data_IF_169464605351
#
_entry.id   IF_169464605351
#
_cell.length_a   1.000
_cell.length_b   1.000
_cell.length_c   1.000
_cell.angle_alpha   90.00
_cell.angle_beta   90.00
_cell.angle_gamma   90.00
#
_symmetry.space_group_name_H-M   'P 1'
#
loop_
_entity.id
_entity.type
_entity.pdbx_description
1 polymer ?
#
# COMPACT_ATOMS: atom_id res chain seq x y z
N UNK A 1 27.82 -11.96 2.68
CA UNK A 1 27.31 -11.16 3.64
C UNK A 1 25.89 -11.62 4.02
N UNK A 2 25.98 -12.03 5.16
CA UNK A 2 25.09 -12.81 5.72
C UNK A 2 23.70 -13.09 6.14
N UNK A 3 22.86 -13.23 5.95
CA UNK A 3 21.16 -13.41 5.70
C UNK A 3 20.28 -13.49 6.77
N UNK A 4 21.31 -13.59 8.08
CA UNK A 4 21.00 -13.46 9.36
C UNK A 4 20.95 -12.63 10.53
N UNK A 5 20.34 -11.56 10.57
CA UNK A 5 19.42 -10.72 11.72
C UNK A 5 18.10 -10.13 11.51
N UNK A 6 17.20 -10.78 10.30
CA UNK A 6 16.11 -10.08 9.95
C UNK A 6 14.94 -11.33 10.60
N UNK A 7 13.83 -10.85 11.54
CA UNK A 7 13.04 -12.27 11.96
C UNK A 7 13.31 -11.97 13.69
N UNK A 8 12.49 -11.28 14.51
CA UNK A 8 11.46 -10.94 14.76
C UNK A 8 11.17 -9.50 14.36
N UNK A 9 12.24 -8.18 14.77
CA UNK A 9 12.33 -7.13 14.17
C UNK A 9 11.80 -5.90 13.24
N UNK A 10 12.10 -6.80 12.21
CA UNK A 10 12.05 -6.66 10.79
C UNK A 10 10.03 -6.51 10.24
N UNK A 11 9.29 -7.73 11.25
CA UNK A 11 8.25 -7.96 10.76
C UNK A 11 7.13 -6.76 12.05
N UNK A 12 8.08 -6.25 13.20
CA UNK A 12 7.59 -5.56 14.00
C UNK A 12 7.51 -4.11 13.68
N UNK A 13 8.89 -4.14 12.69
CA UNK A 13 8.94 -2.83 12.24
C UNK A 13 7.58 -2.17 11.27
N UNK A 14 7.63 -3.02 9.99
CA UNK A 14 6.69 -3.31 8.68
C UNK A 14 5.06 -2.69 9.18
N UNK A 15 5.01 -3.66 10.33
CA UNK A 15 3.45 -3.64 11.21
C UNK A 15 3.19 -2.43 11.43
N UNK A 16 3.99 -1.62 12.47
CA UNK A 16 3.93 -0.49 13.15
C UNK A 16 4.10 0.60 11.68
N UNK A 17 4.53 0.56 10.42
CA UNK A 17 4.99 1.27 9.51
C UNK A 17 3.29 1.24 8.83
N UNK A 18 3.08 0.34 8.48
CA UNK A 18 1.79 0.46 7.88
C UNK A 18 0.42 0.43 9.00
N UNK A 19 0.70 0.68 10.02
CA UNK A 19 -0.12 0.75 11.41
C UNK A 19 -0.29 2.55 10.88
N UNK A 20 1.42 3.10 11.24
CA UNK A 20 1.35 4.77 11.09
C UNK A 20 0.64 5.08 9.87
N UNK A 21 0.30 4.27 8.99
CA UNK A 21 0.24 4.76 7.61
C UNK A 21 -0.98 4.56 7.48
N UNK A 22 -2.15 3.95 7.81
CA UNK A 22 -3.43 3.53 8.13
C UNK A 22 -4.01 4.52 9.06
N UNK A 23 -2.89 5.31 10.24
CA UNK A 23 -3.51 6.06 10.98
C UNK A 23 -3.09 7.58 10.66
N UNK A 24 -2.23 7.71 9.36
CA UNK A 24 -2.12 8.74 8.93
C UNK A 24 -2.85 9.15 7.49
N UNK A 25 -3.44 7.82 6.69
CA UNK A 25 -5.13 8.17 6.30
C UNK A 25 -6.05 8.19 6.61
N UNK A 26 -6.47 7.63 7.65
CA UNK A 26 -7.38 8.26 8.57
C UNK A 26 -7.79 9.96 9.07
N UNK A 27 -6.38 9.93 9.59
CA UNK A 27 -6.23 11.35 10.08
C UNK A 27 -6.54 12.51 9.10
N UNK A 28 -6.32 11.96 7.90
CA UNK A 28 -6.46 12.95 6.91
C UNK A 28 -7.60 12.88 6.25
N UNK A 29 -8.64 12.17 6.02
CA UNK A 29 -9.84 12.22 5.64
C UNK A 29 -10.58 12.72 6.10
N UNK A 30 -10.13 13.14 7.97
CA UNK A 30 -11.10 14.22 8.79
C UNK A 30 -10.48 15.09 8.84
N UNK A 31 -9.22 15.90 7.87
CA UNK A 31 -8.90 16.90 8.28
C UNK A 31 -9.14 17.78 6.82
N UNK A 32 -9.21 18.87 6.52
CA UNK A 32 -8.92 19.83 5.62
C UNK A 32 -8.41 19.83 4.54
N UNK A 33 -8.46 19.96 3.42
CA UNK A 33 -7.60 20.27 2.49
C UNK A 33 -6.23 21.06 2.42
N UNK A 34 -6.05 22.59 3.14
CA UNK A 34 -5.18 23.19 2.82
C UNK A 34 -4.21 22.87 4.33
N UNK A 35 -5.13 22.33 5.38
CA UNK A 35 -4.09 21.51 6.64
C UNK A 35 -3.18 21.01 6.44
N UNK A 36 -3.42 19.80 5.65
CA UNK A 36 -3.01 18.88 5.84
C UNK A 36 -1.84 18.63 4.43
N UNK A 37 -1.67 19.40 3.40
CA UNK A 37 -1.09 19.51 1.98
C UNK A 37 0.41 20.07 2.85
N UNK A 38 -0.09 20.99 3.89
CA UNK A 38 1.50 21.75 4.51
C UNK A 38 2.40 20.42 5.44
N UNK A 39 1.20 19.43 5.97
CA UNK A 39 1.72 18.52 6.33
C UNK A 39 2.74 17.40 5.83
N UNK A 40 1.94 17.07 4.42
CA UNK A 40 2.59 15.65 3.48
C UNK A 40 3.75 16.62 3.42
N UNK A 41 3.88 17.98 2.73
CA UNK A 41 5.17 18.66 2.10
C UNK A 41 6.30 18.73 2.93
N UNK A 42 5.69 18.91 4.29
CA UNK A 42 6.97 18.47 5.38
C UNK A 42 7.33 17.21 5.08
N UNK A 43 6.43 16.26 5.64
CA UNK A 43 7.19 14.68 5.64
C UNK A 43 7.78 14.29 4.93
N UNK A 44 6.87 14.86 3.08
CA UNK A 44 8.15 14.71 1.63
C UNK A 44 9.31 14.65 2.06
N UNK A 45 9.56 15.87 2.67
CA UNK A 45 11.23 16.63 2.54
C UNK A 45 11.66 16.34 3.81
N UNK A 46 11.02 15.56 4.71
CA UNK A 46 11.57 14.55 5.89
C UNK A 46 12.27 13.49 5.17
N UNK A 47 11.43 12.75 4.83
CA UNK A 47 11.75 11.28 4.48
C UNK A 47 12.86 11.63 2.89
N UNK A 48 13.26 12.92 2.67
CA UNK A 48 14.50 12.83 1.50
C UNK A 48 14.08 12.05 0.44
N UNK A 49 12.86 11.54 0.11
CA UNK A 49 12.35 10.12 -1.23
C UNK A 49 12.06 11.45 -2.21
N UNK A 50 12.21 10.43 -3.34
CA UNK A 50 12.04 11.32 -4.59
C UNK A 50 9.97 10.85 -5.07
N UNK A 51 9.23 11.10 -3.64
CA UNK A 51 8.00 10.89 -4.34
C UNK A 51 7.24 12.27 -4.33
N UNK A 52 7.59 12.91 -5.35
CA UNK A 52 7.27 14.12 -5.93
C UNK A 52 5.72 14.00 -6.07
N UNK A 53 4.90 15.24 -4.90
CA UNK A 53 3.46 15.32 -5.63
C UNK A 53 2.67 14.74 -4.06
N UNK A 54 3.70 14.27 -2.84
CA UNK A 54 2.51 13.45 -2.06
C UNK A 54 1.39 14.17 -1.55
N UNK A 55 1.11 15.37 -1.79
CA UNK A 55 -0.07 16.21 -1.16
C UNK A 55 -1.74 15.67 -2.39
N UNK A 56 -0.94 15.84 -3.52
CA UNK A 56 -1.68 15.56 -4.65
C UNK A 56 -1.93 14.00 -4.69
N UNK A 57 -1.31 13.21 -4.61
CA UNK A 57 -1.52 11.71 -4.31
C UNK A 57 -2.72 11.80 -3.51
N UNK A 58 -2.19 11.99 -2.25
CA UNK A 58 -3.12 11.98 -1.00
C UNK A 58 -4.61 12.70 -1.83
N UNK A 59 -4.39 13.65 -2.17
CA UNK A 59 -6.02 14.24 -2.98
C UNK A 59 -6.31 14.01 -3.76
N UNK A 60 -5.75 13.16 -4.44
CA UNK A 60 -6.38 12.02 -5.52
C UNK A 60 -7.13 10.76 -4.59
N UNK A 61 -6.47 10.30 -3.86
CA UNK A 61 -7.11 8.85 -2.60
C UNK A 61 -8.71 9.59 -2.27
N UNK A 62 -9.01 11.03 -2.53
CA UNK A 62 -9.82 11.67 -1.44
C UNK A 62 -11.12 12.57 -2.26
N UNK A 63 -10.82 12.02 -3.83
CA UNK A 63 -11.58 12.81 -5.14
C UNK A 63 -13.46 12.19 -4.47
N UNK A 64 -13.84 12.79 -4.41
CA UNK A 64 -15.92 12.29 -3.97
C UNK A 64 -15.70 11.41 -5.40
N UNK A 65 -15.68 11.52 -6.39
CA UNK A 65 -15.57 10.77 -7.31
C UNK A 65 -15.09 9.03 -7.80
N UNK A 66 -14.13 9.15 -7.04
CA UNK A 66 -13.44 7.93 -6.97
C UNK A 66 -14.15 6.94 -5.88
N UNK A 67 -14.01 5.51 -6.47
CA UNK A 67 -15.01 4.32 -5.85
C UNK A 67 -14.01 3.97 -5.03
N UNK A 68 -14.31 3.25 -3.89
CA UNK A 68 -14.26 3.23 -2.72
C UNK A 68 -13.02 2.01 -2.68
N UNK A 69 -13.37 1.64 -3.94
CA UNK A 69 -11.94 0.43 -4.75
C UNK A 69 -11.11 0.85 -5.04
N UNK A 70 -11.06 2.19 -6.10
CA UNK A 70 -10.32 3.12 -5.88
C UNK A 70 -9.25 3.19 -5.28
N UNK A 71 -10.07 4.13 -4.18
CA UNK A 71 -9.36 4.26 -3.06
C UNK A 71 -8.37 3.58 -2.13
N UNK A 72 -8.72 2.29 -1.96
CA UNK A 72 -8.56 0.70 -1.27
C UNK A 72 -7.04 0.57 -2.78
N UNK A 73 -7.18 0.11 -3.56
CA UNK A 73 -5.97 0.01 -4.28
C UNK A 73 -5.13 1.27 -4.47
N UNK A 74 -5.65 2.63 -3.99
CA UNK A 74 -4.50 3.21 -4.36
C UNK A 74 -3.91 3.55 -3.10
N UNK A 75 -4.37 3.40 -2.00
CA UNK A 75 -3.39 3.83 -0.45
C UNK A 75 -2.96 2.15 -0.79
N UNK A 76 -3.00 1.04 -0.84
CA UNK A 76 -2.43 -0.24 -0.94
C UNK A 76 -0.98 0.53 -1.77
N UNK A 77 -1.11 1.03 -3.00
CA UNK A 77 -0.25 1.27 -4.00
C UNK A 77 0.46 2.14 -3.67
N UNK A 78 0.29 3.35 -2.77
CA UNK A 78 0.76 4.58 -2.28
C UNK A 78 1.35 3.99 -0.89
N UNK A 79 0.91 3.07 0.04
CA UNK A 79 1.86 2.87 0.94
C UNK A 79 2.68 2.04 0.52
N UNK A 80 2.89 0.63 -0.17
CA UNK A 80 3.81 0.15 -0.94
C UNK A 80 4.90 1.31 -1.72
N UNK A 81 4.24 2.44 -2.49
CA UNK A 81 5.28 3.06 -2.75
C UNK A 81 6.38 3.71 -2.09
N UNK A 82 6.16 4.07 -0.77
CA UNK A 82 7.03 4.55 0.54
C UNK A 82 7.72 3.23 1.10
N UNK A 83 7.06 2.61 1.21
CA UNK A 83 7.76 1.53 2.33
C UNK A 83 8.82 0.64 1.66
N UNK A 84 8.62 0.70 0.18
CA UNK A 84 9.36 -0.57 -0.63
C UNK A 84 10.86 0.65 -1.20
N UNK A 85 12.22 -0.10 -1.45
CA UNK A 85 13.07 0.48 -2.62
C UNK A 85 12.37 0.81 -3.56
N UNK A 86 13.31 1.83 -4.04
CA UNK A 86 12.92 2.53 -5.66
C UNK A 86 13.06 1.22 -6.58
N UNK A 87 13.25 0.46 -6.49
CA UNK A 87 14.30 -0.57 -7.39
C UNK A 87 12.73 -1.51 -7.60
N UNK A 88 12.08 -1.75 -6.56
CA UNK A 88 10.71 -2.39 -6.96
C UNK A 88 9.41 -1.89 -7.21
N UNK A 89 9.40 -0.61 -7.27
CA UNK A 89 8.06 0.41 -8.39
C UNK A 89 7.35 -0.37 -9.31
N UNK A 90 8.46 -0.66 -10.09
CA UNK A 90 8.32 -1.24 -11.71
C UNK A 90 7.95 -2.41 -11.35
N UNK A 91 8.06 -3.01 -10.15
CA UNK A 91 7.14 -4.23 -9.62
C UNK A 91 5.84 -4.48 -9.44
N UNK A 92 5.08 -3.53 -9.00
CA UNK A 92 3.75 -2.99 -8.25
C UNK A 92 3.40 -2.04 -9.50
N UNK A 93 2.01 -3.09 -9.32
CA UNK A 93 0.28 -2.00 -10.41
C UNK A 93 -0.70 -2.46 -10.01
N UNK A 94 -1.61 -1.53 -10.41
CA UNK A 94 -3.31 -2.02 -10.41
C UNK A 94 -3.35 -2.32 -11.37
N UNK A 95 -3.97 -3.35 -11.76
CA UNK A 95 -4.67 -3.99 -13.32
C UNK A 95 -5.73 -5.24 -12.76
N UNK A 96 -6.35 -5.33 -13.70
CA UNK A 96 -7.62 -6.37 -13.69
C UNK A 96 -6.47 -8.34 -13.65
N UNK A 97 -7.27 -8.94 -12.61
CA UNK A 97 -6.83 -9.83 -12.81
C UNK A 97 -7.06 -10.67 -14.21
N UNK A 98 -5.93 -11.00 -15.16
CA UNK A 98 -6.14 -11.64 -16.32
C UNK A 98 -5.99 -13.20 -16.51
N UNK A 99 -5.90 -13.55 -14.52
CA UNK A 99 -5.94 -15.17 -14.76
C UNK A 99 -6.74 -15.73 -13.65
N UNK A 100 -7.85 -15.05 -13.85
CA UNK A 100 -9.16 -15.37 -13.20
C UNK A 100 -10.62 -15.14 -14.15
N UNK A 101 -11.66 -15.73 -13.82
CA UNK A 101 -12.45 -15.52 -14.96
C UNK A 101 -13.63 -14.08 -14.71
N UNK A 102 -12.99 -13.26 -13.97
CA UNK A 102 -14.11 -12.55 -13.48
C UNK A 102 -13.39 -10.91 -13.61
N UNK A 103 -12.02 -11.48 -14.35
CA UNK A 103 -11.43 -10.05 -14.78
C UNK A 103 -11.30 -8.70 -13.55
N UNK A 104 -11.27 -8.90 -12.30
CA UNK A 104 -11.47 -8.12 -11.00
C UNK A 104 -10.32 -7.06 -10.96
N UNK A 105 -10.28 -5.95 -10.63
CA UNK A 105 -8.90 -5.44 -10.30
C UNK A 105 -8.58 -5.80 -9.06
N UNK A 106 -7.14 -5.86 -9.17
CA UNK A 106 -6.13 -6.22 -8.00
C UNK A 106 -5.09 -5.59 -8.25
N UNK A 107 -4.57 -5.32 -7.02
CA UNK A 107 -2.98 -5.20 -6.91
C UNK A 107 -1.81 -6.43 -7.47
N UNK A 108 -0.96 -5.96 -7.92
CA UNK A 108 0.18 -7.09 -8.59
C UNK A 108 1.56 -6.78 -8.14
N UNK A 109 2.13 -7.46 -8.00
CA UNK A 109 3.70 -7.43 -7.60
C UNK A 109 3.98 -8.74 -8.15
N UNK A 110 5.41 -8.37 -8.51
CA UNK A 110 6.15 -9.23 -8.80
C UNK A 110 7.50 -8.95 -8.38
N UNK A 111 8.96 -10.44 -8.65
CA UNK A 111 9.91 -10.83 -8.30
C UNK A 111 10.00 -10.90 -6.82
N UNK A 112 11.14 -10.50 -5.85
CA UNK A 112 10.72 -10.83 -4.53
C UNK A 112 9.85 -10.53 -3.55
N UNK A 113 9.00 -9.51 -4.11
CA UNK A 113 7.87 -9.38 -3.23
C UNK A 113 6.56 -10.34 -4.06
N UNK A 114 6.34 -11.01 -5.13
CA UNK A 114 5.82 -12.51 -5.08
C UNK A 114 6.30 -13.72 -4.45
N UNK A 115 7.56 -13.33 -3.41
CA UNK A 115 7.66 -14.90 -2.55
C UNK A 115 6.54 -15.08 -1.65
N UNK A 116 6.07 -16.66 -1.67
CA UNK A 116 5.16 -16.95 -0.82
C UNK A 116 5.30 -16.29 0.64
N UNK A 117 6.16 -15.98 1.13
CA UNK A 117 6.63 -15.95 2.42
C UNK A 117 6.53 -13.76 2.82
N UNK A 118 7.07 -13.28 1.85
CA UNK A 118 6.99 -11.81 1.32
C UNK A 118 5.63 -11.76 1.59
N UNK A 119 4.41 -12.13 0.36
CA UNK A 119 3.13 -12.38 0.24
C UNK A 119 2.45 -12.45 1.93
N UNK A 120 2.80 -13.59 2.51
CA UNK A 120 1.77 -13.39 3.87
C UNK A 120 2.36 -12.31 4.54
N UNK A 121 3.75 -11.57 4.50
CA UNK A 121 3.64 -10.42 5.21
C UNK A 121 2.76 -9.09 4.99
N UNK A 122 2.86 -8.67 3.90
CA UNK A 122 2.77 -8.13 2.76
C UNK A 122 0.98 -7.81 2.62
N UNK A 123 0.36 -9.28 2.41
CA UNK A 123 -1.46 -9.28 2.87
C UNK A 123 -1.48 -8.56 4.57
N UNK A 124 -0.69 -9.44 5.19
CA UNK A 124 -0.68 -8.28 6.47
C UNK A 124 -0.71 -7.33 6.97
N UNK A 125 -0.32 -6.72 6.25
CA UNK A 125 0.78 -4.96 6.00
C UNK A 125 -0.65 -4.12 5.46
N UNK A 126 -1.11 -4.64 4.45
CA UNK A 126 -2.07 -4.52 3.41
C UNK A 126 -3.28 -4.12 3.86
N UNK A 127 -3.66 -5.37 4.55
CA UNK A 127 -5.19 -5.61 5.65
C UNK A 127 -4.88 -4.14 6.94
N UNK A 128 -4.03 -4.02 7.29
CA UNK A 128 -3.59 -2.80 8.58
C UNK A 128 -3.99 -1.27 7.39
N UNK A 129 -3.19 -1.28 6.50
CA UNK A 129 -3.91 0.05 5.67
C UNK A 129 -5.05 0.05 5.18
N UNK A 130 -5.92 -0.93 4.74
CA UNK A 130 -7.27 -1.05 3.78
C UNK A 130 -7.96 -0.93 5.24
N UNK A 131 -8.45 -1.49 6.44
CA UNK A 131 -9.06 -1.43 7.87
C UNK A 131 -9.20 -0.11 7.84
N UNK A 132 -7.69 0.73 7.48
CA UNK A 132 -7.90 2.75 8.45
C UNK A 132 -8.97 3.27 7.56
N UNK A 133 -9.23 2.50 6.47
CA UNK A 133 -10.31 3.22 5.22
C UNK A 133 -11.74 2.71 5.56
N UNK A 134 -11.78 1.42 5.24
CA UNK A 134 -12.76 0.58 5.27
C UNK A 134 -12.63 -0.78 6.50
N UNK A 135 -13.07 -0.64 7.46
CA UNK A 135 -12.66 -1.74 8.48
C UNK A 135 -13.63 -2.99 8.02
N UNK A 136 -14.47 -3.04 7.23
CA UNK A 136 -14.85 -4.24 6.62
C UNK A 136 -14.62 -5.35 5.67
N UNK A 137 -13.39 -4.23 4.93
CA UNK A 137 -12.56 -4.84 3.92
C UNK A 137 -11.59 -5.73 4.78
N UNK A 138 -11.64 -7.22 3.80
CA UNK A 138 -10.32 -7.91 3.65
C UNK A 138 -9.26 -7.55 2.79
N UNK A 139 -8.28 -7.92 2.51
CA UNK A 139 -7.40 -8.42 1.69
C UNK A 139 -6.85 -9.66 1.74
N UNK A 140 -6.69 -10.59 0.26
CA UNK A 140 -6.13 -11.58 0.01
C UNK A 140 -5.44 -11.51 -0.98
N UNK A 141 -4.06 -12.08 -0.60
CA UNK A 141 -3.02 -12.15 -1.70
C UNK A 141 -2.74 -13.58 -1.71
N UNK A 142 -2.59 -14.21 -2.82
CA UNK A 142 -2.68 -15.42 -3.62
C UNK A 142 -1.16 -14.80 -4.44
N UNK A 143 -0.15 -15.95 -4.84
CA UNK A 143 0.77 -16.33 -5.61
C UNK A 143 0.52 -17.58 -6.71
N UNK A 144 1.26 -16.64 -7.88
CA UNK A 144 0.86 -17.59 -9.29
C UNK A 144 2.48 -18.02 -10.24
N UNK A 145 2.95 -18.38 -9.71
CA UNK A 145 4.38 -18.18 -10.48
C UNK A 145 5.46 -17.44 -10.32
N UNK A 146 5.76 -16.13 -11.25
CA UNK A 146 6.30 -15.15 -10.48
C UNK A 146 5.85 -13.76 -9.73
N UNK A 147 3.97 -13.76 -9.98
CA UNK A 147 3.44 -12.94 -9.38
C UNK A 147 2.95 -13.10 -8.23
N UNK A 148 2.40 -12.09 -7.81
CA UNK A 148 1.44 -12.38 -6.75
C UNK A 148 0.23 -11.17 -7.01
N UNK A 149 -0.85 -11.51 -6.61
CA UNK A 149 -2.09 -10.65 -6.69
C UNK A 149 -2.46 -10.28 -5.13
N UNK A 150 -3.19 -9.16 -5.30
CA UNK A 150 -3.83 -8.75 -3.43
C UNK A 150 -5.17 -8.32 -4.22
N UNK A 151 -6.52 -9.08 -3.18
CA UNK A 151 -7.55 -8.60 -3.89
C UNK A 151 -8.42 -8.49 -2.69
N UNK A 152 -8.98 -7.16 -2.50
CA UNK A 152 -9.93 -6.40 -1.73
C UNK A 152 -11.30 -6.96 -1.88
N UNK A 153 -11.68 -7.27 -0.66
CA UNK A 153 -13.55 -8.25 -0.45
C UNK A 153 -13.78 -7.76 0.60
N UNK A 154 -15.26 -6.89 -0.15
CA UNK A 154 -16.08 -7.01 1.75
C UNK A 154 -16.86 -7.92 1.86
#
# INVERSE_FOLDING_TARGET
MPLERALPQGRSCRIQRAALFATLLATLEGTPASAHAAALDRLERVMNTPYDDLPEKFASLRQPQASLEDRLYGAMLLYLSLSEPLAWRAAVWVGPDLGGDDMQECLRVTGELAKPEAVAALTEELCLVVTGLAPEVQVHGTVRGEQAKFIVQS
#
